data_IF_216187426025
#
_entry.id   IF_216187426025
#
_cell.length_a   1.000
_cell.length_b   1.000
_cell.length_c   1.000
_cell.angle_alpha   90.00
_cell.angle_beta   90.00
_cell.angle_gamma   90.00
#
_symmetry.space_group_name_H-M   'P 1'
#
loop_
_entity.id
_entity.type
_entity.pdbx_description
1 polymer ?
#
# COMPACT_ATOMS: atom_id res chain seq x y z
N UNK A 1 -2.01 11.26 -4.03
CA UNK A 1 -1.99 12.97 -3.75
C UNK A 1 -0.74 13.68 -4.67
N UNK A 2 0.57 13.27 -4.33
CA UNK A 2 1.58 14.32 -4.96
C UNK A 2 1.71 14.20 -6.71
N UNK A 3 1.20 13.29 -7.35
CA UNK A 3 1.32 13.63 -8.71
C UNK A 3 0.03 14.40 -9.52
N UNK A 4 -1.09 14.12 -8.30
CA UNK A 4 -2.53 14.91 -9.23
C UNK A 4 -2.19 16.89 -8.47
N UNK A 5 -1.28 17.25 -7.79
CA UNK A 5 -0.89 18.18 -7.25
C UNK A 5 0.33 18.75 -8.50
N UNK A 6 1.08 17.72 -9.09
CA UNK A 6 2.36 18.49 -10.02
C UNK A 6 0.80 18.59 -11.42
N UNK A 7 0.14 17.82 -11.65
CA UNK A 7 -0.29 17.24 -13.12
C UNK A 7 -1.28 19.26 -12.77
N UNK A 8 -1.28 20.12 -11.98
CA UNK A 8 -2.05 21.13 -12.15
C UNK A 8 -3.38 21.51 -11.28
N UNK A 9 -3.86 20.02 -9.87
CA UNK A 9 -5.05 19.92 -9.86
C UNK A 9 -4.33 20.93 -8.64
N UNK A 10 -5.48 21.83 -8.32
CA UNK A 10 -5.44 22.91 -7.53
C UNK A 10 -5.77 22.46 -5.86
N UNK A 11 -6.46 21.19 -5.45
CA UNK A 11 -5.92 20.59 -4.18
C UNK A 11 -6.44 19.36 -4.57
N UNK A 12 -5.30 18.47 -2.93
CA UNK A 12 -5.04 16.96 -3.34
C UNK A 12 -6.64 16.68 -3.31
N UNK A 13 -7.17 14.92 -4.45
CA UNK A 13 -8.91 14.58 -4.25
C UNK A 13 -8.50 14.50 -2.82
N UNK A 14 -9.93 14.62 -2.40
CA UNK A 14 -10.64 14.23 -0.81
C UNK A 14 -10.97 12.59 -1.11
N UNK A 15 -10.36 11.93 -0.23
CA UNK A 15 -10.42 10.25 -0.13
C UNK A 15 -12.35 10.24 0.02
N UNK A 16 -12.86 9.30 -0.58
CA UNK A 16 -14.18 8.95 -0.50
C UNK A 16 -14.38 8.47 0.45
N UNK A 17 -16.28 8.74 1.25
CA UNK A 17 -16.40 8.60 2.68
C UNK A 17 -15.87 6.87 2.80
N UNK A 18 -16.01 6.20 2.32
CA UNK A 18 -15.61 4.53 2.45
C UNK A 18 -14.32 4.46 2.61
N UNK A 19 -13.11 5.63 2.51
CA UNK A 19 -11.41 5.63 2.49
C UNK A 19 -11.18 6.70 3.65
N UNK A 20 -11.94 7.44 3.90
CA UNK A 20 -11.61 8.25 4.50
C UNK A 20 -10.59 8.36 6.05
N UNK A 21 -10.40 6.90 6.28
CA UNK A 21 -9.72 6.65 7.46
C UNK A 21 -8.20 5.80 6.81
N UNK A 22 -8.41 5.76 5.38
CA UNK A 22 -7.22 4.76 4.92
C UNK A 22 -5.41 5.42 5.51
N UNK A 23 -5.65 6.47 5.34
CA UNK A 23 -4.26 7.16 5.84
C UNK A 23 -4.14 7.06 7.22
N UNK A 24 -5.01 6.88 8.22
CA UNK A 24 -4.81 6.70 9.40
C UNK A 24 -4.79 5.23 9.98
N UNK A 25 -4.89 4.19 9.02
CA UNK A 25 -4.77 2.63 9.64
C UNK A 25 -3.71 2.15 9.14
N UNK A 26 -2.87 1.56 10.30
CA UNK A 26 -1.58 0.65 10.68
C UNK A 26 -1.31 0.04 8.99
N UNK A 27 -0.19 0.43 8.35
CA UNK A 27 0.45 -0.66 7.40
C UNK A 27 1.26 -2.01 8.09
N UNK A 28 0.51 -3.13 7.58
CA UNK A 28 0.84 -3.67 7.92
C UNK A 28 1.91 -4.67 6.61
N UNK A 29 3.09 -4.67 6.63
CA UNK A 29 3.94 -4.67 5.80
C UNK A 29 5.36 -6.14 6.43
N UNK A 30 5.90 -6.92 5.65
CA UNK A 30 7.01 -7.34 6.13
C UNK A 30 8.14 -6.92 4.83
N UNK A 31 9.43 -6.82 5.25
CA UNK A 31 10.00 -6.52 4.57
C UNK A 31 11.00 -7.40 3.97
N UNK A 32 11.21 -8.18 2.64
CA UNK A 32 11.85 -8.90 2.36
C UNK A 32 13.09 -8.15 1.73
N UNK A 33 14.65 -9.45 1.37
CA UNK A 33 15.51 -9.05 0.74
C UNK A 33 15.52 -9.23 -0.70
N UNK A 34 15.81 -8.84 -1.63
CA UNK A 34 15.79 -8.94 -2.92
C UNK A 34 16.06 -10.25 -3.31
N UNK A 35 15.30 -11.54 -3.01
CA UNK A 35 16.00 -12.79 -3.26
C UNK A 35 14.65 -13.47 -3.52
N UNK A 36 14.37 -14.00 -4.35
CA UNK A 36 13.62 -14.92 -5.11
C UNK A 36 12.72 -16.05 -4.34
N UNK A 37 13.72 -16.56 -3.25
CA UNK A 37 13.66 -17.97 -2.85
C UNK A 37 12.58 -17.82 -1.50
N UNK A 38 13.25 -16.45 -0.72
CA UNK A 38 12.47 -15.49 0.40
C UNK A 38 11.34 -15.45 -0.14
N UNK A 39 10.69 -14.49 -1.19
CA UNK A 39 9.76 -14.49 -1.81
C UNK A 39 8.51 -15.83 -1.46
N UNK A 40 9.12 -16.62 -2.48
CA UNK A 40 8.06 -18.03 -2.48
C UNK A 40 8.18 -18.50 -1.03
N UNK A 41 9.01 -18.78 -0.22
CA UNK A 41 9.00 -19.14 1.25
C UNK A 41 7.50 -18.03 1.50
N UNK A 42 8.04 -17.09 1.68
CA UNK A 42 6.77 -16.31 2.52
C UNK A 42 5.45 -16.33 2.13
N UNK A 43 5.56 -16.54 0.54
CA UNK A 43 3.98 -17.05 0.35
C UNK A 43 3.61 -18.24 0.72
N UNK A 44 4.09 -19.25 0.67
CA UNK A 44 3.92 -20.70 0.89
C UNK A 44 3.35 -20.49 2.50
N UNK A 45 4.28 -19.98 3.45
CA UNK A 45 3.46 -20.10 4.67
C UNK A 45 2.36 -19.12 5.15
N UNK A 46 2.01 -18.12 3.84
CA UNK A 46 1.10 -17.61 4.23
C UNK A 46 -0.26 -17.67 3.64
N UNK A 47 -0.04 -18.12 2.85
CA UNK A 47 -1.45 -19.09 1.52
C UNK A 47 -1.99 -19.97 2.62
N UNK A 48 -2.86 -20.35 3.13
CA UNK A 48 -3.59 -20.77 3.72
C UNK A 48 -4.78 -21.71 3.04
N UNK A 49 -4.59 -22.79 2.13
CA UNK A 49 -5.92 -23.60 1.38
C UNK A 49 -6.57 -24.12 2.68
#
# INVERSE_FOLDING_TARGET
>A
PEAARKAGQASAPELPSHMSDLFSRDEKYTVLGNDVDKVRAFMVDNLTC
#
